data_IF_137636824216
#
_entry.id   IF_137636824216
#
_cell.length_a   1.000
_cell.length_b   1.000
_cell.length_c   1.000
_cell.angle_alpha   90.00
_cell.angle_beta   90.00
_cell.angle_gamma   90.00
#
_symmetry.space_group_name_H-M   'P 1'
#
loop_
_entity.id
_entity.type
_entity.pdbx_description
1 polymer ?
#
# COMPACT_ATOMS: atom_id res chain seq x y z
N UNK A 1 -19.27 -27.42 -17.63
CA UNK A 1 -19.79 -28.34 -16.35
C UNK A 1 -20.99 -27.40 -16.04
N UNK A 2 -22.29 -27.33 -16.40
CA UNK A 2 -22.96 -26.42 -15.81
C UNK A 2 -23.56 -25.88 -13.88
N UNK A 3 -23.69 -25.31 -13.93
CA UNK A 3 -24.20 -25.08 -12.50
C UNK A 3 -25.18 -26.03 -11.43
N UNK A 4 -26.31 -26.24 -12.24
CA UNK A 4 -27.16 -27.33 -11.82
C UNK A 4 -26.81 -29.15 -11.55
N UNK A 5 -25.70 -29.15 -11.92
CA UNK A 5 -24.67 -29.96 -12.39
C UNK A 5 -23.67 -30.42 -10.45
N UNK A 6 -23.63 -29.44 -10.28
CA UNK A 6 -22.68 -29.36 -9.28
C UNK A 6 -23.02 -28.76 -7.89
N UNK A 7 -24.47 -28.51 -7.84
CA UNK A 7 -25.37 -28.64 -6.73
C UNK A 7 -26.02 -30.00 -6.40
N UNK A 8 -25.78 -31.31 -6.99
CA UNK A 8 -26.11 -32.35 -6.75
C UNK A 8 -25.30 -32.86 -5.45
N UNK A 9 -25.68 -33.04 -4.59
CA UNK A 9 -24.95 -33.43 -3.43
C UNK A 9 -24.37 -35.38 -3.87
N UNK A 10 -25.07 -36.08 -4.42
CA UNK A 10 -24.40 -37.24 -5.13
C UNK A 10 -23.30 -36.77 -5.76
N UNK A 11 -22.85 -36.13 -6.08
CA UNK A 11 -22.17 -35.74 -7.88
C UNK A 11 -21.04 -35.46 -6.44
N UNK A 12 -21.10 -34.01 -5.60
CA UNK A 12 -19.98 -33.58 -4.86
C UNK A 12 -19.14 -34.85 -3.93
N UNK A 13 -20.27 -35.96 -3.00
CA UNK A 13 -19.89 -37.37 -2.68
C UNK A 13 -19.29 -38.07 -3.73
N UNK A 14 -19.66 -38.40 -5.27
CA UNK A 14 -19.04 -39.10 -5.85
C UNK A 14 -17.39 -38.65 -5.99
N UNK A 15 -17.33 -36.83 -6.37
CA UNK A 15 -16.02 -36.86 -6.29
C UNK A 15 -15.13 -37.19 -5.08
N UNK A 16 -15.66 -36.75 -4.04
CA UNK A 16 -14.64 -35.96 -2.74
C UNK A 16 -14.49 -37.86 -2.67
N UNK A 17 -15.87 -38.58 -3.02
CA UNK A 17 -14.64 -40.24 -2.71
C UNK A 17 -13.78 -40.85 -3.82
N UNK A 18 -13.87 -39.90 -4.69
CA UNK A 18 -13.01 -40.61 -5.93
C UNK A 18 -11.30 -39.67 -5.70
N UNK A 19 -11.46 -38.04 -5.10
CA UNK A 19 -10.82 -37.40 -4.85
C UNK A 19 -9.83 -38.36 -3.28
N UNK A 20 -10.36 -38.52 -2.21
CA UNK A 20 -9.98 -38.98 -1.07
C UNK A 20 -9.18 -40.58 -1.10
N UNK A 21 -9.00 -40.88 -2.78
CA UNK A 21 -8.53 -42.34 -2.56
C UNK A 21 -7.30 -42.07 -3.11
N UNK A 22 -6.61 -41.00 -3.30
CA UNK A 22 -5.11 -40.33 -4.47
C UNK A 22 -4.86 -38.49 -4.01
N UNK A 23 -6.02 -38.28 -2.20
CA UNK A 23 -5.64 -36.76 -2.23
C UNK A 23 -5.53 -36.90 -0.52
N UNK A 24 -4.30 -36.45 0.13
CA UNK A 24 -4.28 -36.06 1.50
C UNK A 24 -4.73 -34.70 1.92
N UNK A 25 -5.25 -34.47 2.11
CA UNK A 25 -6.10 -33.12 3.00
C UNK A 25 -6.72 -34.18 4.62
N UNK A 26 -6.51 -32.84 5.34
CA UNK A 26 -7.07 -32.53 6.77
C UNK A 26 -8.87 -32.07 6.80
N UNK A 27 -9.13 -31.95 5.45
CA UNK A 27 -10.32 -30.90 5.50
C UNK A 27 -11.50 -31.93 6.03
N UNK A 28 -12.50 -32.03 6.58
CA UNK A 28 -13.96 -33.32 7.11
C UNK A 28 -14.48 -32.71 5.26
N UNK A 29 -15.40 -33.78 5.11
CA UNK A 29 -16.13 -33.75 3.98
C UNK A 29 -17.14 -32.66 3.74
N UNK A 30 -17.57 -31.95 4.95
CA UNK A 30 -18.76 -31.05 5.29
C UNK A 30 -17.98 -29.45 4.84
N UNK A 31 -16.30 -29.57 5.32
CA UNK A 31 -15.79 -28.44 5.44
C UNK A 31 -15.54 -28.41 3.50
N UNK A 32 -15.22 -29.24 2.74
CA UNK A 32 -15.43 -28.97 1.28
C UNK A 32 -16.80 -29.00 0.46
N UNK A 33 -17.78 -29.71 1.06
CA UNK A 33 -18.75 -29.00 0.38
C UNK A 33 -19.15 -27.77 1.08
N UNK A 34 -18.82 -27.19 2.16
CA UNK A 34 -18.94 -25.94 2.39
C UNK A 34 -18.49 -24.61 1.21
N UNK A 35 -16.68 -25.16 1.55
CA UNK A 35 -15.48 -24.42 0.73
C UNK A 35 -16.42 -24.41 -1.09
N UNK A 36 -16.85 -25.70 -1.77
CA UNK A 36 -17.35 -25.56 -2.99
C UNK A 36 -18.60 -24.60 -3.01
N UNK A 37 -19.68 -24.54 -2.09
CA UNK A 37 -20.56 -23.51 -2.14
C UNK A 37 -19.87 -22.32 -2.03
N UNK A 38 -18.69 -21.96 -1.39
CA UNK A 38 -18.09 -20.29 -1.02
C UNK A 38 -17.59 -19.83 -2.54
N UNK A 39 -16.97 -21.19 -3.04
CA UNK A 39 -15.89 -20.70 -4.58
C UNK A 39 -17.18 -20.76 -5.12
N UNK A 40 -17.99 -21.39 -5.66
CA UNK A 40 -19.14 -21.18 -6.67
C UNK A 40 -19.21 -20.01 -6.76
N UNK A 41 -19.79 -19.14 -5.54
CA UNK A 41 -20.04 -17.55 -6.26
C UNK A 41 -18.92 -16.49 -6.77
N UNK A 42 -17.69 -17.43 -6.78
CA UNK A 42 -16.62 -16.26 -6.69
C UNK A 42 -16.28 -16.44 -8.21
N UNK A 43 -16.36 -15.09 -8.97
CA UNK A 43 -15.74 -15.07 -10.45
C UNK A 43 -14.10 -15.73 -10.46
N UNK A 44 -13.38 -16.20 -11.17
CA UNK A 44 -12.19 -16.25 -11.71
C UNK A 44 -11.45 -14.90 -11.58
N UNK A 45 -11.77 -13.98 -12.46
CA UNK A 45 -11.36 -12.42 -12.27
C UNK A 45 -11.32 -12.04 -10.74
N UNK A 46 -11.66 -12.53 -9.74
CA UNK A 46 -11.48 -12.04 -7.91
C UNK A 46 -10.99 -12.74 -7.72
N UNK A 47 -9.77 -13.63 -8.27
CA UNK A 47 -9.31 -14.22 -7.42
C UNK A 47 -7.57 -13.70 -7.57
N UNK A 48 -6.86 -13.31 -6.93
CA UNK A 48 -5.80 -12.38 -6.47
C UNK A 48 -4.69 -14.15 -6.91
N UNK A 49 -3.68 -13.67 -7.91
CA UNK A 49 -2.83 -14.19 -7.79
C UNK A 49 -1.50 -13.83 -7.53
N UNK A 50 -0.94 -14.05 -6.74
CA UNK A 50 0.88 -13.27 -6.69
C UNK A 50 1.49 -14.49 -6.70
N UNK A 51 2.59 -14.41 -7.19
CA UNK A 51 3.97 -14.83 -7.58
C UNK A 51 5.18 -14.56 -6.64
N UNK A 52 5.52 -16.04 -5.76
CA UNK A 52 6.65 -15.37 -5.06
C UNK A 52 8.07 -15.84 -6.02
N UNK A 53 8.75 -14.56 -6.82
CA UNK A 53 10.30 -15.36 -7.52
C UNK A 53 11.15 -14.37 -7.61
N UNK A 54 12.13 -14.71 -8.07
CA UNK A 54 13.57 -14.18 -8.39
C UNK A 54 13.52 -12.94 -9.24
N UNK A 55 12.40 -12.66 -9.67
CA UNK A 55 12.62 -11.38 -11.19
C UNK A 55 13.02 -9.88 -10.11
N UNK A 56 13.49 -9.32 -11.28
CA UNK A 56 14.05 -7.97 -10.96
C UNK A 56 13.09 -6.99 -9.71
N UNK A 57 11.30 -7.31 -10.04
CA UNK A 57 11.20 -6.38 -8.84
C UNK A 57 10.28 -7.84 -7.73
N UNK A 58 10.51 -8.86 -7.87
CA UNK A 58 10.51 -10.12 -7.34
C UNK A 58 10.87 -10.44 -5.58
N UNK A 59 10.55 -10.73 -4.82
CA UNK A 59 10.41 -10.89 -3.13
C UNK A 59 12.06 -11.61 -3.44
N UNK A 60 11.84 -12.72 -3.73
CA UNK A 60 13.62 -13.29 -3.87
C UNK A 60 14.59 -13.10 -4.86
N UNK A 61 15.82 -13.79 -4.32
CA UNK A 61 16.98 -13.54 -5.44
C UNK A 61 17.65 -15.00 -5.40
N UNK A 62 17.97 -15.40 -6.34
CA UNK A 62 18.79 -16.79 -6.42
C UNK A 62 20.13 -16.93 -5.91
N UNK A 63 20.01 -18.15 -5.43
CA UNK A 63 22.06 -18.12 -4.52
C UNK A 63 22.02 -19.12 -4.73
N UNK A 64 23.32 -19.91 -4.20
CA UNK A 64 23.78 -21.32 -4.61
C UNK A 64 24.15 -21.62 -3.09
N UNK A 65 23.65 -22.70 -2.64
CA UNK A 65 23.91 -23.45 -1.33
C UNK A 65 25.14 -24.12 -1.28
N UNK A 66 25.04 -25.17 0.16
CA UNK A 66 25.85 -25.79 0.72
C UNK A 66 26.47 -27.03 -0.79
N UNK A 67 27.06 -27.17 -1.20
CA UNK A 67 27.47 -28.28 -2.32
C UNK A 67 26.69 -27.73 -3.63
N UNK A 68 26.29 -26.62 -3.86
CA UNK A 68 26.04 -26.29 -5.47
C UNK A 68 24.36 -26.25 -6.00
N UNK A 69 23.75 -26.10 -5.04
CA UNK A 69 22.28 -26.48 -5.19
C UNK A 69 21.76 -25.39 -5.05
N UNK A 70 20.89 -24.71 -6.39
CA UNK A 70 20.00 -23.53 -6.86
C UNK A 70 18.91 -22.99 -5.48
N UNK A 71 18.98 -22.33 -4.82
CA UNK A 71 17.87 -22.39 -3.58
C UNK A 71 17.45 -20.66 -4.27
N UNK A 72 15.97 -20.77 -3.50
CA UNK A 72 15.80 -19.14 -3.83
C UNK A 72 15.51 -18.46 -1.86
N UNK A 73 16.33 -17.29 -1.77
CA UNK A 73 16.18 -16.75 -0.53
C UNK A 73 15.47 -15.55 -0.62
N UNK A 74 14.89 -14.95 0.09
CA UNK A 74 14.43 -13.74 0.29
C UNK A 74 15.52 -12.45 0.30
N UNK A 75 15.28 -11.36 -0.90
CA UNK A 75 16.21 -10.32 -1.49
C UNK A 75 16.70 -9.48 0.64
N UNK A 76 15.95 -9.40 1.07
CA UNK A 76 16.08 -8.84 2.31
C UNK A 76 16.50 -9.50 3.67
N UNK A 77 16.68 -10.90 3.23
CA UNK A 77 17.33 -12.11 4.12
C UNK A 77 16.55 -11.81 5.34
N UNK A 78 15.38 -11.75 5.12
CA UNK A 78 14.46 -11.96 6.03
C UNK A 78 12.68 -12.70 5.32
N UNK A 79 12.13 -12.97 6.04
CA UNK A 79 11.17 -13.25 5.63
C UNK A 79 9.69 -12.48 5.61
N UNK A 80 9.84 -10.89 6.28
CA UNK A 80 9.17 -10.34 6.78
C UNK A 80 8.04 -9.69 5.29
N UNK A 81 8.90 -9.15 4.49
CA UNK A 81 8.29 -9.01 3.00
C UNK A 81 6.75 -9.98 2.92
N UNK A 82 7.48 -10.76 2.44
CA UNK A 82 6.96 -12.50 2.22
C UNK A 82 5.55 -12.44 3.38
N UNK A 83 5.84 -12.36 4.32
CA UNK A 83 5.12 -12.73 5.40
C UNK A 83 3.99 -11.11 5.37
N UNK A 84 4.28 -10.15 5.42
CA UNK A 84 3.37 -9.03 4.86
C UNK A 84 2.75 -9.14 3.55
N UNK A 85 3.19 -9.55 2.49
CA UNK A 85 2.88 -9.96 1.31
C UNK A 85 1.23 -10.96 1.61
N UNK A 86 1.95 -11.93 2.50
CA UNK A 86 0.62 -13.25 2.53
C UNK A 86 -1.11 -12.60 3.85
N UNK A 87 -0.01 -12.18 4.50
CA UNK A 87 -0.80 -10.88 5.73
C UNK A 87 -2.15 -9.65 5.07
N UNK A 88 -1.70 -9.30 3.56
CA UNK A 88 -2.16 -8.01 3.16
C UNK A 88 -2.44 -8.16 1.43
N UNK A 89 -2.60 -9.62 1.01
CA UNK A 89 -2.62 -9.70 -0.06
C UNK A 89 -3.99 -9.26 -0.67
N UNK A 90 -4.64 -8.67 -0.02
CA UNK A 90 -6.15 -7.98 -0.77
C UNK A 90 -5.90 -6.16 -0.41
N UNK A 91 -5.14 -6.11 0.45
CA UNK A 91 -5.14 -4.84 0.38
C UNK A 91 -3.93 -4.41 -1.03
N UNK A 92 -3.23 -5.22 -0.95
CA UNK A 92 -1.88 -5.37 -2.15
C UNK A 92 -2.35 -4.92 -3.41
N UNK A 93 -3.86 -6.24 -3.46
CA UNK A 93 -4.12 -6.15 -4.82
C UNK A 93 -4.74 -4.90 -5.41
N UNK A 94 -5.54 -3.96 -4.29
CA UNK A 94 -6.16 -2.39 -4.84
C UNK A 94 -4.99 -1.91 -4.73
N UNK A 95 -4.03 -1.80 -3.98
CA UNK A 95 -3.23 0.06 -4.43
C UNK A 95 -2.20 -0.46 -5.41
N UNK A 96 -2.39 -1.84 -5.97
CA UNK A 96 -1.60 -2.18 -7.27
C UNK A 96 -2.52 -1.57 -8.80
N UNK A 97 -3.67 -1.42 -8.15
CA UNK A 97 -4.89 -1.09 -9.41
C UNK A 97 -5.06 0.47 -9.71
N UNK A 98 -4.35 1.52 -8.35
CA UNK A 98 -4.06 3.09 -7.98
C UNK A 98 -2.89 3.36 -8.98
N UNK A 99 -2.30 2.50 -9.59
CA UNK A 99 -0.85 2.23 -10.37
C UNK A 99 -0.05 3.73 -10.06
N UNK A 100 0.18 4.08 -8.27
CA UNK A 100 0.52 5.05 -7.99
C UNK A 100 1.92 4.95 -8.32
N UNK A 101 2.46 6.33 -8.23
CA UNK A 101 4.12 6.73 -8.68
C UNK A 101 4.73 7.13 -7.21
N UNK A 102 4.92 6.30 -6.36
CA UNK A 102 5.90 6.49 -5.31
C UNK A 102 7.03 6.94 -4.95
N UNK A 103 7.48 7.89 -3.89
CA UNK A 103 8.61 8.26 -4.10
C UNK A 103 9.13 7.51 -2.18
N UNK A 104 10.17 6.77 -1.86
CA UNK A 104 10.73 6.77 -0.84
C UNK A 104 11.73 7.30 -0.93
N UNK A 105 11.75 7.84 0.83
CA UNK A 105 12.50 9.02 0.93
C UNK A 105 13.61 9.07 2.29
N UNK A 106 14.69 8.27 2.27
CA UNK A 106 15.57 7.98 3.65
C UNK A 106 15.97 9.51 4.47
N UNK A 107 15.17 9.51 5.33
CA UNK A 107 15.43 10.77 6.55
C UNK A 107 16.53 10.73 7.45
N UNK A 108 17.16 9.19 7.25
CA UNK A 108 17.59 8.65 8.55
C UNK A 108 19.23 8.64 8.14
N UNK A 109 20.05 8.06 9.10
CA UNK A 109 21.48 7.65 8.65
C UNK A 109 21.93 5.95 8.03
N UNK A 110 20.81 5.24 8.47
CA UNK A 110 20.43 3.76 8.04
C UNK A 110 21.17 3.79 6.42
N UNK A 111 21.87 3.37 5.67
CA UNK A 111 22.61 3.18 4.17
C UNK A 111 21.17 2.47 3.98
N UNK A 112 21.44 2.31 2.69
CA UNK A 112 19.86 1.76 1.93
C UNK A 112 18.23 1.44 2.18
N UNK A 113 18.35 2.32 3.24
CA UNK A 113 17.09 1.95 3.86
C UNK A 113 16.08 1.90 2.68
N UNK A 114 15.99 3.49 2.09
CA UNK A 114 14.75 4.03 1.32
C UNK A 114 15.06 2.63 -0.24
N UNK A 115 16.04 2.17 -0.48
CA UNK A 115 16.40 1.21 -1.93
C UNK A 115 15.67 0.16 -0.95
N UNK A 116 15.93 -0.52 -0.27
CA UNK A 116 15.46 -1.59 0.49
C UNK A 116 13.87 -1.80 0.92
N UNK A 117 13.41 -0.81 1.15
CA UNK A 117 11.69 0.11 1.11
C UNK A 117 11.03 -0.54 -0.53
N UNK A 118 11.67 0.41 -1.43
CA UNK A 118 11.51 0.80 -2.21
C UNK A 118 11.26 -0.89 -2.96
N UNK A 119 12.14 -1.52 -2.77
CA UNK A 119 12.28 -3.00 -3.77
C UNK A 119 11.16 -3.85 -2.92
N UNK A 120 10.78 -3.70 -1.64
CA UNK A 120 9.62 -4.44 -0.79
C UNK A 120 8.55 -3.78 -1.68
N UNK A 121 7.99 -2.53 -2.23
CA UNK A 121 7.21 -2.03 -2.37
C UNK A 121 6.86 -2.47 -3.79
N UNK A 122 7.66 -2.51 -4.39
CA UNK A 122 8.37 -3.28 -5.96
C UNK A 122 7.78 -4.73 -6.03
N UNK A 123 8.05 -5.47 -4.93
CA UNK A 123 7.49 -6.57 -4.40
C UNK A 123 5.89 -7.14 -4.17
N UNK A 124 5.54 -6.02 -3.60
CA UNK A 124 4.32 -5.54 -3.93
C UNK A 124 3.52 -5.79 -4.91
N UNK A 125 4.14 -5.42 -6.14
CA UNK A 125 3.68 -5.29 -7.29
C UNK A 125 3.17 -3.53 -7.66
N UNK A 126 3.39 -3.02 -6.45
CA UNK A 126 3.41 -1.28 -7.18
C UNK A 126 4.95 -1.16 -8.50
N UNK A 127 4.53 -0.35 -9.60
CA UNK A 127 5.54 -0.24 -10.97
C UNK A 127 6.34 0.86 -10.55
N UNK A 128 5.82 2.04 -10.01
CA UNK A 128 6.36 3.13 -10.19
C UNK A 128 6.84 3.26 -8.74
N UNK A 129 8.33 3.06 -8.40
CA UNK A 129 8.85 3.34 -7.04
C UNK A 129 10.00 3.81 -7.00
N UNK A 130 10.37 4.54 -6.73
CA UNK A 130 11.72 5.32 -6.49
C UNK A 130 12.26 5.56 -5.01
N UNK A 131 13.74 5.45 -4.87
CA UNK A 131 14.17 5.79 -3.66
C UNK A 131 14.85 7.36 -3.48
N UNK A 132 14.96 7.72 -2.57
CA UNK A 132 15.92 9.04 -2.57
C UNK A 132 16.69 9.18 -1.08
N UNK A 133 17.33 10.07 -1.11
CA UNK A 133 18.44 10.11 0.06
C UNK A 133 18.36 11.89 0.30
N UNK A 134 17.87 12.31 2.19
CA UNK A 134 18.29 13.49 2.37
C UNK A 134 19.37 13.49 3.31
N UNK A 135 20.72 14.35 3.02
CA UNK A 135 21.50 14.23 3.54
C UNK A 135 21.66 15.13 4.55
N UNK A 136 20.74 16.15 5.16
CA UNK A 136 21.17 16.96 5.45
C UNK A 136 19.86 17.28 6.71
N UNK A 137 18.50 16.39 6.64
CA UNK A 137 17.26 16.43 7.16
C UNK A 137 17.10 14.87 8.18
N UNK A 138 17.10 14.98 9.02
CA UNK A 138 16.52 14.00 9.60
C UNK A 138 15.17 14.32 10.69
N UNK A 139 14.24 13.13 10.63
CA UNK A 139 12.82 13.07 11.24
C UNK A 139 13.08 11.77 12.19
N UNK A 140 12.57 12.39 13.14
CA UNK A 140 12.18 11.40 14.32
C UNK A 140 11.00 9.93 14.49
N UNK A 141 10.57 10.40 13.09
CA UNK A 141 9.58 9.43 12.80
C UNK A 141 9.49 9.05 11.33
N UNK A 142 8.71 7.83 11.35
CA UNK A 142 8.22 7.58 10.01
C UNK A 142 6.76 8.07 9.37
N UNK A 143 6.95 9.34 8.16
CA UNK A 143 5.71 10.17 8.00
C UNK A 143 5.48 9.69 6.29
N UNK A 144 4.09 10.17 6.08
CA UNK A 144 3.78 9.90 4.92
C UNK A 144 3.11 11.56 4.42
N UNK A 145 3.03 12.05 3.24
CA UNK A 145 2.64 13.27 2.41
C UNK A 145 2.16 12.34 1.37
N UNK A 146 0.96 12.79 1.27
CA UNK A 146 -0.20 12.81 -0.07
C UNK A 146 -0.16 14.08 -0.74
N UNK A 147 0.33 13.57 -1.87
CA UNK A 147 0.33 14.38 -3.38
C UNK A 147 -0.67 13.86 -4.77
N UNK A 148 -1.69 13.04 -4.32
CA UNK A 148 -2.34 12.34 -4.72
C UNK A 148 -3.66 13.14 -4.96
N UNK A 149 -4.21 13.92 -4.17
CA UNK A 149 -5.52 14.27 -3.49
C UNK A 149 -6.63 13.27 -3.42
N UNK A 150 -6.14 11.94 -2.92
CA UNK A 150 -7.29 11.10 -2.36
C UNK A 150 -7.35 9.64 -3.44
N UNK A 151 -6.41 9.61 -5.14
CA UNK A 151 -6.71 8.61 -5.34
C UNK A 151 -5.32 7.38 -5.21
N UNK A 152 -4.90 7.45 -4.46
CA UNK A 152 -3.93 6.55 -3.73
C UNK A 152 -3.93 5.96 -2.28
N UNK A 153 -5.20 6.24 -1.90
CA UNK A 153 -5.82 6.06 -0.81
C UNK A 153 -5.53 4.33 -0.33
N UNK A 154 -5.30 3.46 -1.04
CA UNK A 154 -4.94 2.06 -0.88
C UNK A 154 -3.54 1.94 -0.43
N UNK A 155 -2.59 2.24 -1.54
CA UNK A 155 -0.96 2.82 -1.66
C UNK A 155 -0.57 3.80 0.06
N UNK A 156 -1.15 4.56 0.23
CA UNK A 156 -1.24 5.27 1.08
C UNK A 156 -1.32 4.11 2.63
N UNK A 157 -2.73 3.51 2.71
CA UNK A 157 -2.79 2.69 3.66
C UNK A 157 -1.58 1.41 3.67
N UNK A 158 -1.34 0.65 2.62
CA UNK A 158 -0.30 0.10 2.40
C UNK A 158 1.09 0.30 3.09
N UNK A 159 1.66 1.50 2.43
CA UNK A 159 2.79 1.94 2.80
C UNK A 159 2.97 2.70 4.60
N UNK A 160 1.39 3.12 4.72
CA UNK A 160 1.47 3.37 6.35
C UNK A 160 1.42 2.03 7.21
N UNK A 161 1.31 0.85 6.70
CA UNK A 161 1.17 -0.48 7.34
C UNK A 161 2.47 -1.36 7.38
N UNK A 162 3.16 -1.15 6.62
CA UNK A 162 4.73 -1.46 5.57
C UNK A 162 5.57 -1.42 6.54
N UNK A 163 5.56 0.28 7.05
CA UNK A 163 6.67 1.14 7.64
C UNK A 163 6.08 1.45 8.91
N UNK A 164 5.17 1.39 9.33
CA UNK A 164 5.04 1.76 10.90
C UNK A 164 4.44 3.39 10.81
N UNK A 165 3.85 4.00 9.83
CA UNK A 165 3.92 5.43 9.66
C UNK A 165 3.06 5.90 10.97
N UNK A 166 3.97 7.09 11.36
CA UNK A 166 3.12 7.60 12.10
C UNK A 166 2.15 8.68 12.09
N UNK A 167 1.79 9.27 11.06
CA UNK A 167 0.81 9.84 10.74
C UNK A 167 1.24 10.81 9.15
N UNK A 168 0.64 11.68 8.26
CA UNK A 168 0.41 12.20 7.10
C UNK A 168 1.02 13.74 7.15
N UNK A 169 1.52 14.05 7.15
CA UNK A 169 1.85 15.26 7.01
C UNK A 169 1.79 16.20 5.53
N UNK A 170 1.48 17.82 5.86
CA UNK A 170 1.68 18.22 4.44
C UNK A 170 3.30 18.93 4.09
N UNK A 171 4.23 19.38 2.60
CA UNK A 171 5.05 19.58 2.32
C UNK A 171 5.45 20.79 3.20
N UNK A 172 4.68 21.59 3.47
CA UNK A 172 4.87 22.99 3.93
C UNK A 172 4.95 22.25 5.72
N UNK A 173 4.19 21.57 6.52
CA UNK A 173 4.88 20.77 7.67
C UNK A 173 5.57 20.48 7.98
N UNK A 174 6.53 19.69 6.59
CA UNK A 174 8.16 18.71 6.66
C UNK A 174 9.10 20.29 6.45
N UNK A 175 8.58 21.26 5.76
CA UNK A 175 9.58 22.67 6.01
C UNK A 175 9.56 23.64 7.31
N UNK A 176 8.94 23.24 7.90
CA UNK A 176 8.14 24.05 8.82
C UNK A 176 9.31 23.11 10.49
N UNK A 177 9.23 21.44 10.37
CA UNK A 177 9.54 20.77 11.66
C UNK A 177 11.04 20.70 10.86
N UNK A 178 11.56 20.53 9.69
CA UNK A 178 13.24 20.31 9.43
C UNK A 178 13.71 21.06 8.96
N UNK A 179 13.59 22.23 8.70
CA UNK A 179 13.99 23.27 7.86
C UNK A 179 14.23 22.98 6.40
N UNK A 180 14.36 21.44 6.03
CA UNK A 180 14.50 21.01 4.70
C UNK A 180 13.86 21.47 3.71
N UNK A 181 14.32 22.42 2.54
CA UNK A 181 13.85 22.55 1.43
C UNK A 181 14.03 21.64 -0.21
N UNK A 182 14.80 20.80 0.19
CA UNK A 182 15.90 19.67 -0.88
C UNK A 182 14.50 18.78 -1.37
N UNK A 183 13.38 18.35 0.06
CA UNK A 183 12.77 17.86 -0.60
C UNK A 183 11.84 18.50 -1.34
N UNK A 184 11.00 20.08 -1.31
CA UNK A 184 10.24 20.26 -1.89
C UNK A 184 11.05 20.49 -3.42
N UNK A 185 12.40 20.82 -3.67
CA UNK A 185 12.74 20.49 -5.05
C UNK A 185 12.92 19.36 -5.86
N UNK A 186 13.13 18.66 -4.95
CA UNK A 186 13.21 17.28 -5.53
C UNK A 186 11.82 17.25 -6.00
N UNK A 187 10.89 17.37 -5.74
CA UNK A 187 9.16 16.88 -5.97
C UNK A 187 9.38 18.04 -7.14
N UNK A 188 9.97 19.12 -7.70
CA UNK A 188 9.39 20.26 -8.51
C UNK A 188 10.22 19.98 -9.57
N UNK A 189 11.53 19.68 -9.25
CA UNK A 189 12.52 19.28 -10.77
C UNK A 189 12.30 17.91 -11.09
N UNK A 190 11.58 16.74 -10.85
CA UNK A 190 11.59 15.70 -10.79
C UNK A 190 12.98 14.59 -10.96
N UNK A 191 12.68 13.61 -10.87
CA UNK A 191 13.63 12.51 -10.48
C UNK A 191 15.09 12.93 -11.55
N UNK A 192 16.39 13.66 -11.43
CA UNK A 192 17.31 12.98 -12.21
C UNK A 192 17.73 12.09 -11.96
N UNK A 193 18.28 11.18 -12.93
CA UNK A 193 19.28 10.11 -13.15
C UNK A 193 20.86 10.03 -12.26
N UNK A 194 21.27 11.05 -11.99
CA UNK A 194 22.91 11.51 -11.89
C UNK A 194 22.82 11.72 -9.91
N UNK A 195 21.66 11.09 -9.38
CA UNK A 195 21.59 11.48 -8.04
C UNK A 195 21.63 10.14 -7.57
N UNK A 196 21.95 8.99 -8.18
CA UNK A 196 21.48 7.67 -7.20
C UNK A 196 23.12 7.73 -7.73
N UNK A 197 23.55 6.79 -6.80
CA UNK A 197 25.05 5.81 -6.28
C UNK A 197 24.84 4.60 -8.07
N UNK A 198 25.66 5.58 -8.91
CA UNK A 198 25.44 4.36 -10.27
C UNK A 198 26.36 2.83 -10.34
N UNK A 199 25.61 2.41 -8.91
CA UNK A 199 25.76 0.91 -9.04
C UNK A 199 24.82 0.33 -9.26
N UNK A 200 23.31 0.90 -9.30
CA UNK A 200 21.88 -0.10 -9.49
C UNK A 200 21.71 -0.08 -11.24
N UNK A 201 21.96 1.10 -11.85
CA UNK A 201 21.84 1.30 -13.01
C UNK A 201 22.95 0.44 -14.15
N UNK A 202 23.74 0.19 -13.22
CA UNK A 202 24.47 -1.03 -14.13
C UNK A 202 24.42 -2.62 -13.84
N UNK A 203 23.45 -3.01 -13.28
CA UNK A 203 22.46 -3.95 -13.03
C UNK A 203 20.84 -4.50 -13.97
N UNK A 204 20.50 -3.52 -14.54
CA UNK A 204 19.32 -2.99 -15.44
C UNK A 204 19.73 -2.73 -16.87
N UNK A 205 20.79 -3.48 -16.95
CA UNK A 205 21.45 -3.27 -18.68
C UNK A 205 20.69 -3.50 -19.91
N UNK A 206 18.62 -3.59 -19.67
CA UNK A 206 18.25 -4.32 -20.44
C UNK A 206 16.87 -3.38 -20.67
N UNK A 207 16.91 -2.30 -20.22
CA UNK A 207 15.56 -0.97 -19.81
C UNK A 207 16.73 -0.23 -20.77
N UNK A 208 16.30 0.34 -21.61
CA UNK A 208 16.10 2.10 -22.38
C UNK A 208 15.26 2.70 -20.68
N UNK A 209 15.87 3.07 -20.40
CA UNK A 209 15.05 4.20 -19.24
C UNK A 209 15.07 5.42 -20.02
N UNK A 210 14.05 5.85 -20.94
CA UNK A 210 13.87 7.23 -21.35
C UNK A 210 13.30 7.86 -20.24
N UNK A 211 14.18 9.12 -19.97
CA UNK A 211 14.68 10.21 -19.57
C UNK A 211 12.79 10.83 -18.78
N UNK A 212 12.24 10.42 -18.13
CA UNK A 212 10.57 11.03 -18.07
C UNK A 212 10.88 12.27 -17.04
N UNK A 213 11.23 13.48 -17.69
CA UNK A 213 10.88 14.77 -17.14
C UNK A 213 9.48 15.21 -16.72
N UNK A 214 9.45 15.39 -15.41
CA UNK A 214 8.31 15.73 -15.04
C UNK A 214 7.41 14.77 -14.30
N UNK A 215 8.03 13.43 -13.67
CA UNK A 215 7.13 12.59 -12.89
C UNK A 215 6.70 13.54 -11.85
N UNK A 216 5.79 13.55 -11.54
CA UNK A 216 4.74 13.75 -9.96
C UNK A 216 4.72 12.67 -9.48
N UNK A 217 4.78 12.47 -8.14
CA UNK A 217 4.73 11.00 -7.33
C UNK A 217 3.41 11.74 -6.76
N UNK A 218 2.56 10.63 -6.48
CA UNK A 218 1.47 10.66 -6.13
C UNK A 218 1.27 10.71 -4.27
N UNK A 219 2.38 10.06 -3.84
CA UNK A 219 2.73 9.44 -2.35
C UNK A 219 4.30 9.82 -2.33
N UNK A 220 4.54 10.80 -1.01
CA UNK A 220 6.06 10.30 -0.57
C UNK A 220 6.14 9.67 0.76
N UNK A 221 6.98 8.54 0.54
CA UNK A 221 6.87 8.43 2.14
C UNK A 221 8.65 8.38 2.54
N UNK A 222 8.53 8.76 3.81
CA UNK A 222 9.86 9.68 4.47
C UNK A 222 9.91 8.37 5.50
N UNK A 223 11.10 7.72 5.44
CA UNK A 223 11.55 6.91 6.39
C UNK A 223 12.53 7.97 7.56
N UNK A 224 12.21 7.54 8.73
CA UNK A 224 12.62 8.22 9.86
C UNK A 224 13.50 7.36 10.87
N UNK A 225 13.89 7.82 11.83
CA UNK A 225 14.69 7.26 12.94
C UNK A 225 13.50 6.82 13.93
N UNK A 226 13.08 5.68 13.66
CA UNK A 226 12.12 5.04 14.63
C UNK A 226 12.29 5.00 15.83
N UNK A 227 11.55 5.66 16.63
CA UNK A 227 12.23 5.26 18.35
C UNK A 227 11.09 4.48 18.59
N UNK A 228 12.18 3.63 19.73
CA UNK A 228 11.98 1.87 19.95
C UNK A 228 10.94 2.13 20.81
N UNK A 229 9.73 1.06 19.73
CA UNK A 229 8.39 0.93 20.55
C UNK A 229 7.95 0.92 22.11
N UNK A 230 7.10 2.20 22.16
CA UNK A 230 6.52 2.34 23.12
C UNK A 230 5.20 1.47 23.27
N UNK A 231 5.05 0.54 23.85
CA UNK A 231 3.54 -0.48 23.44
C UNK A 231 2.34 0.22 23.84
N UNK A 232 2.57 1.94 23.90
CA UNK A 232 0.98 2.25 23.96
C UNK A 232 0.65 3.01 22.70
N UNK A 233 1.37 2.71 21.69
CA UNK A 233 0.70 3.80 20.50
C UNK A 233 -0.98 3.34 20.21
N UNK A 234 -2.04 4.24 20.81
CA UNK A 234 -3.30 3.98 20.36
C UNK A 234 -3.26 3.87 18.85
N UNK A 235 -4.01 2.99 18.39
CA UNK A 235 -4.54 2.35 16.85
C UNK A 235 -5.20 3.81 16.16
N UNK A 236 -4.41 4.22 15.05
CA UNK A 236 -4.67 5.33 14.43
C UNK A 236 -6.55 4.78 14.20
N UNK A 237 -7.05 6.08 14.40
CA UNK A 237 -8.38 5.86 13.67
C UNK A 237 -8.42 6.16 12.03
N UNK A 238 -8.50 5.12 11.43
CA UNK A 238 -8.27 5.33 9.70
C UNK A 238 -9.45 5.80 9.34
N UNK A 239 -10.63 6.15 9.78
CA UNK A 239 -11.91 6.81 9.78
C UNK A 239 -11.76 8.43 10.24
N UNK A 240 -10.96 9.09 9.08
CA UNK A 240 -11.68 10.54 8.63
C UNK A 240 -12.00 10.72 7.67
N UNK A 241 -13.66 10.90 7.67
CA UNK A 241 -14.47 11.04 6.53
C UNK A 241 -14.22 12.12 5.99
N UNK A 242 -13.72 12.24 4.52
CA UNK A 242 -13.65 13.43 3.55
C UNK A 242 -14.38 14.70 4.42
N UNK A 243 -14.07 15.75 3.69
CA UNK A 243 -14.67 16.94 4.03
C UNK A 243 -15.61 17.22 3.41
N UNK A 244 -17.16 17.26 3.91
CA UNK A 244 -18.21 17.53 3.11
C UNK A 244 -17.89 18.67 1.67
N UNK A 245 -17.67 18.42 0.79
CA UNK A 245 -18.18 19.61 0.02
C UNK A 245 -18.75 21.06 0.45
N UNK A 246 -18.69 22.19 1.20
CA UNK A 246 -19.20 23.14 1.41
C UNK A 246 -19.38 23.15 -0.36
N UNK A 247 -20.94 23.36 -1.13
CA UNK A 247 -21.06 24.81 -1.78
C UNK A 247 -21.43 25.78 -1.17
N UNK A 248 -20.24 26.14 -2.15
CA UNK A 248 -20.45 27.90 -1.85
C UNK A 248 -22.02 28.25 -2.11
N UNK A 249 -22.86 28.55 -1.42
CA UNK A 249 -24.14 29.61 -1.56
C UNK A 249 -23.22 30.87 -1.98
N UNK A 250 -23.74 31.00 -2.98
CA UNK A 250 -23.81 32.24 -3.51
C UNK A 250 -24.80 33.54 -2.70
N UNK A 251 -24.35 34.06 -1.64
CA UNK A 251 -25.73 34.74 -0.92
C UNK A 251 -25.42 36.48 -1.42
N UNK A 252 -25.62 36.42 -2.55
CA UNK A 252 -26.11 37.99 -3.09
C UNK A 252 -27.27 38.08 -3.32
N UNK A 253 -28.21 38.38 -2.29
CA UNK A 253 -29.71 38.45 -2.40
C UNK A 253 -29.76 39.75 -0.83
N UNK A 254 -30.45 40.74 -1.07
CA UNK A 254 -30.55 42.02 -0.22
C UNK A 254 -31.45 41.34 0.70
N UNK A 255 -31.35 42.46 1.82
CA UNK A 255 -32.16 41.59 2.91
C UNK A 255 -33.80 42.67 2.90
N UNK A 256 -34.86 41.68 2.69
CA UNK A 256 -35.90 42.17 2.79
C UNK A 256 -36.26 42.08 4.69
N UNK A 257 -36.44 43.17 5.49
CA UNK A 257 -37.26 43.17 6.59
C UNK A 257 -38.53 42.89 6.99
N UNK A 258 -38.77 42.00 7.69
CA UNK A 258 -39.94 41.99 8.47
C UNK A 258 -39.79 41.61 9.91
N UNK A 259 -39.61 42.80 10.61
CA UNK A 259 -41.15 42.56 11.77
C UNK A 259 -41.09 41.75 13.11
N UNK A 260 -41.02 42.30 14.17
CA UNK A 260 -41.49 41.86 15.36
C UNK A 260 -41.11 40.52 16.35
N UNK A 261 -40.79 41.29 17.57
CA UNK A 261 -40.82 40.65 18.73
C UNK A 261 -42.00 39.63 19.39
N UNK A 262 -41.63 38.55 19.90
CA UNK A 262 -42.58 38.19 21.14
C UNK A 262 -43.75 37.23 21.58
N UNK A 263 -43.61 36.21 21.40
CA UNK A 263 -44.65 35.43 22.73
C UNK A 263 -44.52 34.15 23.14
N UNK A 264 -44.96 33.75 24.05
CA UNK A 264 -45.28 32.21 24.73
C UNK A 264 -44.44 30.78 23.90
N UNK A 265 -44.14 30.47 25.15
CA UNK A 265 -44.58 29.62 26.23
C UNK A 265 -45.66 28.74 26.02
N UNK A 266 -45.64 27.38 25.75
CA UNK A 266 -46.04 26.53 26.57
C UNK A 266 -45.85 25.12 25.30
N UNK A 267 -45.39 23.49 26.18
CA UNK A 267 -46.05 22.48 26.54
C UNK A 267 -46.44 21.81 25.33
N UNK A 268 -45.74 20.70 25.20
CA UNK A 268 -46.03 19.09 25.67
C UNK A 268 -45.29 18.01 24.07
N UNK A 269 -44.36 17.08 25.13
CA UNK A 269 -44.16 15.51 24.93
C UNK A 269 -45.64 14.97 24.94
N UNK A 270 -45.68 13.39 24.52
CA UNK A 270 -44.99 12.49 23.73
C UNK A 270 -44.05 12.08 22.88
#
# INVERSE_FOLDING_TARGET
>A
LSFGTLVNPKKISDILGSLGSHSQTNMEVWEMARLAQLVSSIKSTDIINKVIDSSPNGLLQDETGLGGAFILVPKNRSYDDIAFLARHIFLISQAEQEQPHVLVVNATALPHLAESTAQGLLGFGLTTVKAATLNDATIGRTVLIDTSAGHADQTLQLAGLYRHVQGTISLEQWTSETGDTSLAKLLAEGFSPTNTNAAWLNNNRDQTVTPLANERFDIVLILGQDQPRNANVATIPIFAAPPKKAAAINTNKTPVALGNTNSLIKNLVP
#
